data_IF_178307654400
#
_entry.id   IF_178307654400
#
_cell.length_a   1.000
_cell.length_b   1.000
_cell.length_c   1.000
_cell.angle_alpha   90.00
_cell.angle_beta   90.00
_cell.angle_gamma   90.00
#
_symmetry.space_group_name_H-M   'P 1'
#
loop_
_entity.id
_entity.type
_entity.pdbx_description
1 polymer ?
#
# COMPACT_ATOMS: atom_id res chain seq x y z
N UNK A 1 0.69 -6.33 -11.20
CA UNK A 1 1.02 -5.60 -10.16
C UNK A 1 1.96 -4.45 -11.00
N UNK A 2 2.29 -3.80 -11.99
CA UNK A 2 3.32 -3.48 -12.54
C UNK A 2 3.20 -1.67 -11.84
N UNK A 3 1.90 -1.45 -12.07
CA UNK A 3 1.54 -0.05 -11.05
C UNK A 3 1.82 0.00 -9.73
N UNK A 4 1.72 -0.90 -8.92
CA UNK A 4 2.07 -1.08 -8.08
C UNK A 4 3.39 -1.14 -7.58
N UNK A 5 4.35 -1.29 -8.44
CA UNK A 5 5.58 -1.31 -8.39
C UNK A 5 5.94 0.07 -8.56
N UNK A 6 5.81 0.40 -9.57
CA UNK A 6 5.80 1.96 -10.24
C UNK A 6 5.56 3.05 -9.11
N UNK A 7 4.21 3.20 -9.31
CA UNK A 7 3.40 4.17 -8.37
C UNK A 7 3.63 4.15 -6.96
N UNK A 8 3.21 3.16 -6.69
CA UNK A 8 3.00 2.77 -4.50
C UNK A 8 4.97 2.87 -4.39
N UNK A 9 5.97 2.18 -5.01
CA UNK A 9 7.37 2.32 -4.69
C UNK A 9 7.93 3.87 -4.75
N UNK A 10 7.46 4.63 -5.72
CA UNK A 10 7.82 5.79 -5.92
C UNK A 10 7.42 7.27 -5.24
N UNK A 11 6.13 6.91 -4.89
CA UNK A 11 5.57 7.32 -3.63
C UNK A 11 6.17 7.07 -2.18
N UNK A 12 6.24 5.84 -1.88
CA UNK A 12 7.28 5.88 -1.19
C UNK A 12 8.63 6.27 -0.56
N UNK A 13 9.08 5.94 -1.70
CA UNK A 13 10.51 7.04 -1.65
C UNK A 13 10.61 8.58 -1.40
N UNK A 14 9.92 9.17 -1.77
CA UNK A 14 9.56 10.56 -1.40
C UNK A 14 9.81 10.79 0.29
N UNK A 15 8.39 9.79 0.66
CA UNK A 15 8.22 9.75 1.87
C UNK A 15 9.49 9.69 2.79
N UNK A 16 10.39 8.30 2.44
CA UNK A 16 11.10 7.82 3.33
C UNK A 16 12.29 8.66 3.31
N UNK A 17 12.77 9.53 1.54
CA UNK A 17 13.55 10.80 1.75
C UNK A 17 13.15 11.70 2.05
N UNK A 18 11.95 12.42 2.89
CA UNK A 18 11.46 13.37 3.56
C UNK A 18 11.66 13.41 4.83
N UNK A 19 11.52 11.98 5.33
CA UNK A 19 11.62 11.69 6.15
C UNK A 19 13.54 11.38 6.64
N UNK A 20 14.36 11.13 5.96
CA UNK A 20 15.81 11.48 6.36
C UNK A 20 16.03 12.51 5.75
N UNK A 21 15.15 13.71 5.50
CA UNK A 21 15.48 15.17 5.78
C UNK A 21 15.37 15.57 6.76
N UNK A 22 14.34 15.07 7.58
CA UNK A 22 13.43 15.51 8.57
C UNK A 22 14.59 15.18 9.77
N UNK A 23 14.98 13.79 10.38
CA UNK A 23 15.96 13.12 10.91
C UNK A 23 17.26 13.99 11.02
N UNK A 24 17.92 14.44 9.91
CA UNK A 24 18.68 15.35 10.13
C UNK A 24 18.74 16.81 10.43
N UNK A 25 17.40 16.92 10.52
CA UNK A 25 17.09 18.50 11.00
C UNK A 25 17.77 19.88 10.10
N UNK A 26 18.08 20.59 10.48
CA UNK A 26 18.25 22.06 9.81
C UNK A 26 19.71 21.45 8.61
N UNK A 27 20.43 20.29 8.99
CA UNK A 27 21.64 19.52 8.35
C UNK A 27 20.75 18.88 6.97
N UNK A 28 20.01 18.26 7.51
CA UNK A 28 19.27 17.69 6.53
C UNK A 28 18.63 18.48 5.32
N UNK A 29 18.50 19.39 5.30
CA UNK A 29 17.82 20.52 4.26
C UNK A 29 19.17 21.21 3.52
N UNK A 30 20.64 21.25 4.21
CA UNK A 30 21.69 21.83 3.22
C UNK A 30 22.29 20.79 2.16
N UNK A 31 22.92 21.39 1.53
CA UNK A 31 23.23 20.90 0.07
C UNK A 31 24.31 20.02 0.67
N UNK A 32 25.62 19.95 1.49
CA UNK A 32 26.76 19.50 2.20
C UNK A 32 26.46 18.42 2.74
N UNK A 33 25.06 18.05 2.94
CA UNK A 33 24.97 16.53 3.97
C UNK A 33 24.22 15.68 2.85
N UNK A 34 24.00 16.04 1.65
CA UNK A 34 23.40 14.98 0.96
C UNK A 34 21.89 14.81 0.61
N UNK A 35 21.41 14.65 2.15
CA UNK A 35 20.21 14.32 2.32
C UNK A 35 18.89 14.95 1.00
N UNK A 36 19.16 16.25 1.17
CA UNK A 36 18.30 17.25 0.35
C UNK A 36 18.22 16.68 -1.92
N UNK A 37 19.07 16.33 -1.87
CA UNK A 37 19.42 15.38 -3.27
C UNK A 37 19.09 14.12 -3.49
N UNK A 38 18.91 13.09 -2.17
CA UNK A 38 18.33 12.46 -1.85
C UNK A 38 16.44 12.57 -2.67
N UNK A 39 15.89 13.31 -1.95
CA UNK A 39 14.49 13.85 -1.72
C UNK A 39 14.44 14.69 -3.06
N UNK A 40 14.97 15.11 -3.87
CA UNK A 40 14.76 15.80 -5.28
C UNK A 40 15.20 15.01 -5.78
N UNK A 41 16.23 13.85 -6.14
CA UNK A 41 16.10 12.90 -6.94
C UNK A 41 14.66 11.76 -6.99
N UNK A 42 14.48 11.61 -5.37
CA UNK A 42 12.96 10.87 -5.25
C UNK A 42 11.91 11.61 -6.33
N UNK A 43 11.91 12.30 -6.14
CA UNK A 43 10.59 13.22 -6.97
C UNK A 43 10.68 13.14 -8.09
N UNK A 44 11.23 12.89 -8.61
CA UNK A 44 11.29 12.57 -10.19
C UNK A 44 10.77 10.91 -10.58
N UNK A 45 10.97 10.23 -9.86
CA UNK A 45 10.74 9.25 -10.09
C UNK A 45 9.09 9.10 -9.98
N UNK A 46 7.75 10.61 -9.05
CA UNK A 46 6.63 9.73 -9.68
C UNK A 46 6.33 10.47 -10.94
N UNK A 47 7.21 11.45 -11.20
CA UNK A 47 6.60 12.37 -12.65
C UNK A 47 7.08 11.82 -14.01
N UNK A 48 7.92 11.03 -14.10
CA UNK A 48 8.57 10.63 -15.85
C UNK A 48 7.73 9.36 -16.00
N UNK A 49 8.06 8.77 -17.32
CA UNK A 49 7.44 7.52 -17.92
C UNK A 49 5.87 7.02 -16.64
N UNK A 50 5.21 7.76 -16.84
CA UNK A 50 4.01 7.80 -16.52
C UNK A 50 3.75 8.44 -15.03
N UNK A 51 3.43 9.14 -14.64
CA UNK A 51 2.74 9.88 -13.25
C UNK A 51 2.38 8.80 -12.62
N UNK A 52 2.40 8.99 -11.09
CA UNK A 52 1.41 8.24 -10.06
C UNK A 52 -0.15 8.51 -10.39
N UNK A 53 -0.87 9.20 -11.37
CA UNK A 53 -1.70 9.36 -11.04
C UNK A 53 -2.51 8.29 -12.30
N UNK A 54 -1.34 8.38 -13.44
CA UNK A 54 -1.47 7.67 -14.88
C UNK A 54 -0.99 5.79 -14.45
N UNK A 55 -0.57 5.80 -13.44
CA UNK A 55 -0.26 4.53 -13.01
C UNK A 55 -1.48 3.89 -11.94
N UNK A 56 -2.18 4.68 -11.38
CA UNK A 56 -3.66 4.65 -10.45
C UNK A 56 -4.40 4.78 -11.45
N UNK A 57 -4.99 5.27 -12.38
CA UNK A 57 -5.55 5.11 -13.48
C UNK A 57 -5.50 3.72 -14.42
N UNK A 58 -4.18 3.54 -14.38
CA UNK A 58 -4.38 2.04 -14.96
C UNK A 58 -4.83 0.89 -14.12
N UNK A 59 -4.44 1.22 -12.72
CA UNK A 59 -4.89 0.43 -12.03
C UNK A 59 -6.60 -0.08 -11.70
N UNK A 60 -7.33 1.22 -11.99
CA UNK A 60 -8.49 1.49 -11.76
C UNK A 60 -8.99 0.56 -13.17
N UNK A 61 -8.81 0.87 -14.50
CA UNK A 61 -9.17 0.69 -15.68
C UNK A 61 -9.03 -0.57 -16.30
N UNK A 62 -7.43 -0.74 -16.22
CA UNK A 62 -7.13 -1.95 -17.24
C UNK A 62 -6.67 -3.02 -16.25
N UNK A 63 -6.95 -2.85 -14.71
CA UNK A 63 -6.33 -3.64 -14.07
C UNK A 63 -7.27 -4.41 -12.67
N UNK A 64 -8.42 -3.53 -13.08
CA UNK A 64 -9.47 -3.95 -11.93
C UNK A 64 -11.03 -3.86 -12.93
N UNK A 65 -11.50 -2.17 -13.22
CA UNK A 65 -12.46 -2.75 -14.10
C UNK A 65 -12.95 -3.78 -15.53
N UNK A 66 -11.77 -3.76 -15.86
CA UNK A 66 -11.81 -4.68 -17.44
C UNK A 66 -12.09 -5.64 -16.82
N UNK A 67 -12.04 -6.65 -16.16
CA UNK A 67 -12.40 -7.85 -15.41
C UNK A 67 -13.21 -8.08 -14.78
N UNK A 68 -13.62 -7.14 -14.02
CA UNK A 68 -14.65 -7.06 -13.34
C UNK A 68 -14.05 -7.29 -11.73
N UNK A 69 -12.69 -6.94 -11.50
CA UNK A 69 -12.18 -7.30 -10.13
C UNK A 69 -11.73 -9.00 -10.08
N UNK A 70 -11.53 -9.66 -11.56
CA UNK A 70 -11.14 -11.17 -11.22
C UNK A 70 -10.03 -10.91 -10.66
N UNK A 71 -8.70 -10.43 -11.22
CA UNK A 71 -7.38 -10.18 -11.04
C UNK A 71 -7.07 -10.21 -9.96
N UNK A 72 -7.70 -8.91 -9.13
CA UNK A 72 -7.62 -8.53 -7.78
C UNK A 72 -8.34 -9.23 -6.82
N UNK A 73 -9.46 -9.64 -7.08
CA UNK A 73 -10.05 -11.16 -5.85
C UNK A 73 -8.84 -12.22 -6.06
N UNK A 74 -7.94 -12.45 -7.25
CA UNK A 74 -7.53 -13.76 -7.01
C UNK A 74 -6.04 -13.06 -6.30
N UNK A 75 -5.63 -11.82 -6.22
CA UNK A 75 -4.42 -11.45 -5.46
C UNK A 75 -5.05 -11.92 -3.92
N UNK A 76 -6.00 -11.37 -3.84
CA UNK A 76 -6.98 -11.36 -2.51
C UNK A 76 -7.64 -12.58 -1.61
N UNK A 77 -7.65 -13.92 -2.56
CA UNK A 77 -7.45 -14.77 -2.30
C UNK A 77 -5.86 -15.58 -1.76
N UNK A 78 -4.93 -14.99 -2.38
CA UNK A 78 -3.54 -15.68 -1.85
C UNK A 78 -3.07 -14.90 -0.76
N UNK A 79 -3.56 -13.84 -0.54
CA UNK A 79 -3.33 -12.79 0.85
C UNK A 79 -3.96 -13.52 1.87
N UNK A 80 -5.21 -14.02 2.13
CA UNK A 80 -5.73 -15.13 2.73
C UNK A 80 -5.61 -16.17 3.13
N UNK A 81 -4.95 -16.95 2.28
CA UNK A 81 -3.79 -18.06 2.71
C UNK A 81 -3.02 -17.67 3.93
N UNK A 82 -2.02 -16.36 3.19
CA UNK A 82 -0.87 -15.85 4.72
C UNK A 82 -1.54 -15.66 5.75
N UNK A 83 -2.34 -14.96 5.01
CA UNK A 83 -3.41 -14.69 6.55
C UNK A 83 -3.57 -15.94 7.64
N UNK A 84 -4.55 -17.19 7.16
CA UNK A 84 -4.70 -18.28 7.41
C UNK A 84 -3.07 -19.08 8.07
N UNK A 85 -2.19 -18.68 7.70
CA UNK A 85 -0.75 -19.37 8.03
C UNK A 85 -0.21 -18.59 9.15
N UNK A 86 -0.69 -17.16 9.49
CA UNK A 86 -0.26 -16.30 10.45
C UNK A 86 -1.01 -16.78 11.22
N UNK A 87 -2.27 -16.84 11.06
CA UNK A 87 -3.68 -16.86 12.13
C UNK A 87 -3.66 -18.68 12.91
N UNK A 88 -2.59 -19.21 12.48
CA UNK A 88 -2.67 -20.93 12.76
C UNK A 88 -1.21 -20.82 13.75
N UNK A 89 -0.10 -19.60 13.38
CA UNK A 89 1.40 -19.23 14.77
C UNK A 89 0.77 -19.75 15.89
N UNK A 90 1.61 -20.25 17.06
CA UNK A 90 1.79 -20.06 18.02
C UNK A 90 2.66 -18.70 18.53
N UNK A 91 3.54 -18.21 17.55
CA UNK A 91 3.30 -16.40 17.75
C UNK A 91 2.52 -15.60 18.28
N UNK A 92 2.16 -14.62 19.01
CA UNK A 92 1.23 -13.46 19.21
C UNK A 92 1.59 -12.39 17.83
N UNK A 93 2.91 -12.27 17.59
CA UNK A 93 3.33 -11.01 16.35
C UNK A 93 2.45 -11.69 15.15
N UNK A 94 2.46 -12.66 14.61
CA UNK A 94 2.12 -13.17 13.99
C UNK A 94 0.51 -13.21 13.73
N UNK A 95 -0.28 -13.76 14.97
CA UNK A 95 -1.89 -13.73 14.79
C UNK A 95 -2.49 -11.83 15.11
N UNK A 96 -1.39 -11.63 15.53
CA UNK A 96 -2.11 -9.97 15.50
C UNK A 96 -1.40 -9.10 14.44
N UNK A 97 -0.24 -9.73 13.18
CA UNK A 97 -0.24 -9.51 12.04
C UNK A 97 -1.82 -9.58 11.10
N UNK A 98 -2.01 -11.37 11.13
CA UNK A 98 -3.36 -11.29 10.99
C UNK A 98 -4.40 -10.84 10.74
N UNK A 99 -4.66 -10.19 12.11
CA UNK A 99 -6.05 -9.72 11.99
C UNK A 99 -5.61 -8.38 11.51
N UNK A 100 -4.58 -7.57 11.30
CA UNK A 100 -4.68 -6.46 10.47
C UNK A 100 -4.33 -6.73 9.04
N UNK A 101 -3.91 -8.13 9.12
CA UNK A 101 -3.40 -8.34 7.31
C UNK A 101 -5.29 -8.53 6.69
N UNK A 102 -5.90 -9.30 7.67
CA UNK A 102 -7.70 -9.53 7.29
C UNK A 102 -8.43 -8.27 7.31
N UNK A 103 -8.73 -7.77 7.98
CA UNK A 103 -8.94 -5.86 7.68
C UNK A 103 -8.64 -5.54 6.33
N UNK A 104 -7.15 -5.44 6.15
CA UNK A 104 -6.66 -4.94 5.02
C UNK A 104 -7.19 -5.16 4.21
N UNK A 105 -7.48 -6.53 3.59
CA UNK A 105 -7.92 -7.79 2.79
C UNK A 105 -9.23 -6.98 2.17
N UNK A 106 -10.44 -7.46 3.71
CA UNK A 106 -11.52 -6.81 3.02
C UNK A 106 -12.18 -5.72 2.93
N UNK A 107 -11.27 -4.66 3.41
CA UNK A 107 -11.55 -3.28 2.76
C UNK A 107 -10.78 -3.25 1.63
N UNK A 108 -10.03 -3.81 1.36
CA UNK A 108 -9.11 -3.73 -0.32
C UNK A 108 -10.71 -4.38 -1.42
N UNK A 109 -10.97 -5.67 -1.20
CA UNK A 109 -12.01 -6.27 -1.40
C UNK A 109 -13.39 -5.48 -1.73
N UNK A 110 -13.94 -4.62 -0.73
CA UNK A 110 -14.52 -3.72 -1.20
C UNK A 110 -15.19 -2.73 -2.28
N UNK A 111 -13.21 -1.80 -2.19
CA UNK A 111 -13.09 -1.27 -3.24
C UNK A 111 -12.96 -1.43 -4.44
N UNK A 112 -12.72 -3.10 -4.66
CA UNK A 112 -12.40 -3.40 -5.79
C UNK A 112 -13.95 -4.04 -6.53
N UNK A 113 -14.79 -4.36 -5.92
CA UNK A 113 -16.55 -4.49 -5.95
C UNK A 113 -16.56 -3.30 -6.46
N UNK A 114 -16.65 -1.76 -5.53
CA UNK A 114 -16.97 -0.63 -5.83
C UNK A 114 -16.31 -0.43 -7.11
N UNK A 115 -15.65 -0.07 -7.51
CA UNK A 115 -14.84 0.06 -8.82
C UNK A 115 -15.41 -0.68 -9.92
N UNK A 116 -15.23 -2.02 -9.50
CA UNK A 116 -16.36 -3.24 -10.65
C UNK A 116 -17.51 -2.40 -10.95
N UNK A 117 -18.42 -2.27 -9.83
CA UNK A 117 -19.90 -1.87 -10.50
C UNK A 117 -19.81 -0.46 -11.01
N UNK A 118 -19.12 0.36 -10.59
CA UNK A 118 -18.40 1.62 -10.98
C UNK A 118 -17.80 2.17 -12.14
N UNK A 119 -16.70 1.25 -12.75
CA UNK A 119 -16.26 1.79 -13.85
C UNK A 119 -16.45 2.06 -14.98
N UNK A 120 -18.08 1.51 -15.51
CA UNK A 120 -18.68 1.85 -16.82
C UNK A 120 -19.58 2.85 -16.50
N UNK A 121 -20.68 2.45 -15.38
CA UNK A 121 -22.31 3.25 -15.05
C UNK A 121 -21.46 4.91 -14.36
N UNK A 122 -20.65 4.57 -13.30
CA UNK A 122 -19.96 6.24 -13.00
C UNK A 122 -18.54 6.20 -13.05
N UNK A 123 -18.13 6.86 -13.80
CA UNK A 123 -16.72 6.25 -14.03
C UNK A 123 -15.89 7.74 -13.01
N UNK A 124 -16.79 8.96 -13.19
CA UNK A 124 -15.87 9.88 -12.18
C UNK A 124 -15.87 9.02 -10.36
N UNK A 125 -16.47 8.83 -10.20
CA UNK A 125 -17.20 8.13 -8.81
C UNK A 125 -15.83 6.92 -8.59
N UNK A 126 -15.93 5.87 -9.69
CA UNK A 126 -14.31 5.04 -9.68
C UNK A 126 -13.12 5.68 -9.51
N UNK A 127 -13.15 6.62 -10.33
CA UNK A 127 -11.25 7.04 -10.66
C UNK A 127 -10.91 8.79 -9.57
N UNK A 128 -12.50 8.77 -9.06
CA UNK A 128 -11.78 10.17 -8.23
C UNK A 128 -10.89 9.34 -6.96
N UNK A 129 -11.01 8.31 -6.48
CA UNK A 129 -10.73 7.63 -5.41
C UNK A 129 -9.39 6.89 -6.33
N UNK A 130 -8.34 6.98 -7.05
CA UNK A 130 -7.52 6.49 -8.03
C UNK A 130 -6.31 6.29 -7.65
N UNK A 131 -5.83 7.36 -7.19
CA UNK A 131 -4.69 7.54 -6.07
C UNK A 131 -4.69 6.87 -4.76
N UNK A 132 -5.72 6.90 -3.94
CA UNK A 132 -6.08 6.19 -2.70
C UNK A 132 -6.16 4.77 -3.14
N UNK A 133 -6.17 4.71 -3.74
CA UNK A 133 -6.84 2.69 -4.35
C UNK A 133 -5.24 2.19 -4.96
N UNK A 134 -4.47 2.96 -5.84
CA UNK A 134 -3.36 2.74 -5.76
C UNK A 134 -2.05 2.60 -4.20
N UNK A 135 -2.42 3.56 -3.35
CA UNK A 135 -1.75 3.31 -2.28
C UNK A 135 -2.27 2.37 -1.16
N UNK A 136 -3.49 2.15 -1.07
CA UNK A 136 -4.37 1.31 -0.30
C UNK A 136 -3.73 0.01 -0.54
N UNK A 137 -4.02 -0.48 -1.94
CA UNK A 137 -3.44 -2.13 -2.47
C UNK A 137 -1.72 -1.88 -2.63
N UNK A 138 -1.17 -0.75 -2.42
CA UNK A 138 0.04 -0.80 -2.15
C UNK A 138 0.63 -1.35 -0.81
N UNK A 139 0.16 -0.33 0.15
CA UNK A 139 -0.32 -0.91 1.54
C UNK A 139 -0.03 -2.15 2.08
N UNK A 140 -1.34 -3.04 0.90
CA UNK A 140 -2.39 -4.31 1.73
C UNK A 140 -1.10 -5.16 1.41
N UNK A 141 -0.22 -5.47 -0.29
CA UNK A 141 0.79 -5.84 -0.97
C UNK A 141 1.97 -6.10 -0.52
N UNK A 142 2.51 -5.08 -0.28
CA UNK A 142 3.67 -4.79 0.80
C UNK A 142 3.44 -5.44 2.41
N UNK A 143 2.21 -5.80 3.27
CA UNK A 143 1.82 -5.88 4.51
C UNK A 143 1.70 -7.20 4.24
N UNK A 144 1.10 -7.73 3.05
CA UNK A 144 1.55 -9.30 2.03
C UNK A 144 2.70 -10.16 2.57
N UNK A 145 3.75 -9.13 2.04
CA UNK A 145 4.92 -9.62 2.47
C UNK A 145 5.86 -9.80 3.14
N UNK A 146 5.68 -8.67 4.16
CA UNK A 146 6.03 -8.55 5.19
C UNK A 146 5.58 -9.63 6.33
N UNK A 147 3.85 -9.95 5.82
CA UNK A 147 3.58 -11.49 6.46
C UNK A 147 4.36 -12.69 5.82
N UNK A 148 4.14 -12.88 4.90
CA UNK A 148 5.90 -14.01 4.44
C UNK A 148 6.89 -13.83 5.14
N UNK A 149 7.57 -12.66 4.95
CA UNK A 149 8.27 -12.94 5.96
C UNK A 149 8.44 -12.96 7.03
N UNK A 150 7.65 -12.86 8.12
CA UNK A 150 7.58 -13.18 9.27
C UNK A 150 6.93 -14.55 9.31
N UNK A 151 6.24 -14.98 8.58
CA UNK A 151 6.60 -16.80 9.09
C UNK A 151 7.39 -17.81 8.25
N UNK A 152 8.79 -17.03 7.66
CA UNK A 152 9.70 -17.57 7.28
C UNK A 152 10.68 -17.19 8.27
N UNK A 153 10.64 -16.04 9.08
CA UNK A 153 11.81 -15.63 10.47
C UNK A 153 11.61 -16.65 11.58
N UNK A 154 10.12 -16.79 11.31
CA UNK A 154 10.01 -17.77 13.00
C UNK A 154 10.49 -19.91 12.66
N UNK A 155 10.63 -19.73 10.92
CA UNK A 155 11.27 -21.00 11.14
C UNK A 155 12.72 -21.51 11.84
N UNK A 156 12.69 -22.44 12.67
CA UNK A 156 13.84 -23.03 13.00
C UNK A 156 15.61 -22.43 12.16
N UNK A 157 15.04 -22.75 11.08
CA UNK A 157 16.35 -23.04 9.94
C UNK A 157 16.97 -21.33 9.59
N UNK A 158 15.72 -20.16 9.68
CA UNK A 158 16.03 -19.35 9.44
C UNK A 158 16.73 -18.48 10.53
N UNK A 159 16.34 -19.11 12.16
CA UNK A 159 16.52 -18.56 13.49
C UNK A 159 17.89 -19.16 13.56
N UNK A 160 18.47 -20.10 13.18
CA UNK A 160 19.54 -20.80 13.35
C UNK A 160 21.14 -20.06 12.37
N UNK A 161 20.24 -19.06 11.53
CA UNK A 161 21.20 -18.76 10.49
C UNK A 161 21.83 -17.32 11.31
N UNK A 162 20.36 -16.73 11.82
CA UNK A 162 20.77 -15.23 11.98
C UNK A 162 19.89 -14.98 13.08
N UNK A 163 19.40 -15.41 14.38
CA UNK A 163 18.64 -14.86 15.42
C UNK A 163 18.36 -13.26 15.46
N UNK A 164 19.03 -13.07 15.82
CA UNK A 164 19.29 -11.12 15.96
C UNK A 164 18.00 -10.37 14.40
N UNK A 165 18.63 -11.02 13.49
CA UNK A 165 18.35 -10.34 12.35
C UNK A 165 16.53 -11.02 12.40
N UNK A 166 16.37 -11.99 12.39
CA UNK A 166 14.77 -12.76 12.54
C UNK A 166 14.22 -12.00 13.31
N UNK A 167 14.18 -12.31 14.60
CA UNK A 167 14.12 -11.23 15.85
C UNK A 167 13.53 -9.36 15.07
N UNK A 168 14.69 -8.40 14.06
CA UNK A 168 14.16 -7.37 13.91
C UNK A 168 13.20 -7.61 12.69
N UNK A 169 12.95 -8.97 11.91
CA UNK A 169 12.29 -9.19 10.75
C UNK A 169 10.84 -9.18 11.36
N UNK A 170 10.71 -9.92 12.33
CA UNK A 170 9.35 -10.25 13.20
C UNK A 170 8.67 -8.43 13.63
N UNK A 171 9.83 -7.93 14.35
CA UNK A 171 9.65 -6.58 14.77
C UNK A 171 8.94 -5.63 13.84
N UNK A 172 9.74 -5.66 12.87
CA UNK A 172 9.17 -5.09 11.54
C UNK A 172 8.04 -5.37 11.18
N UNK A 173 7.56 -6.56 10.82
CA UNK A 173 6.15 -6.84 10.30
C UNK A 173 5.62 -6.59 10.97
N UNK A 174 5.53 -6.59 12.69
CA UNK A 174 4.43 -6.31 13.39
C UNK A 174 4.14 -4.56 13.59
N UNK A 175 5.35 -3.95 13.44
CA UNK A 175 5.56 -2.65 13.18
C UNK A 175 4.00 -2.34 12.00
N UNK A 176 4.81 -2.68 10.86
CA UNK A 176 3.94 -2.25 9.58
C UNK A 176 2.60 -3.18 9.52
N UNK A 177 2.26 -3.68 10.50
CA UNK A 177 0.69 -4.69 10.61
C UNK A 177 -0.05 -3.33 11.51
N UNK A 178 0.59 -2.87 12.62
CA UNK A 178 0.01 -1.92 13.50
C UNK A 178 -0.01 -0.24 13.58
N UNK A 179 0.79 -0.24 12.35
CA UNK A 179 1.02 1.12 11.86
C UNK A 179 0.79 1.47 10.00
N UNK A 180 1.10 0.60 9.71
CA UNK A 180 0.69 1.27 7.88
C UNK A 180 -1.05 0.33 7.77
N UNK A 181 -0.75 -1.35 7.76
CA UNK A 181 -1.98 -2.13 7.57
C UNK A 181 -3.37 -1.62 8.46
N UNK A 182 -3.31 -1.11 9.32
CA UNK A 182 -4.63 -0.28 10.61
C UNK A 182 -4.78 0.90 9.71
N UNK A 183 -4.56 1.33 8.25
CA UNK A 183 -4.82 2.95 7.86
C UNK A 183 -5.47 2.34 6.77
N UNK A 184 -5.84 1.14 6.53
CA UNK A 184 -6.20 0.60 4.82
C UNK A 184 -7.47 0.61 5.37
N UNK A 185 -8.54 0.55 6.11
CA UNK A 185 -10.10 0.53 6.17
C UNK A 185 -10.53 1.86 6.42
N UNK A 186 -9.73 2.96 6.78
CA UNK A 186 -10.12 4.11 6.43
C UNK A 186 -9.63 4.64 5.48
N UNK A 187 -8.30 4.10 4.63
CA UNK A 187 -8.50 4.48 3.01
C UNK A 187 -9.64 4.35 2.07
N UNK A 188 -10.53 2.93 2.35
CA UNK A 188 -11.71 2.58 1.81
C UNK A 188 -12.54 3.25 2.15
N UNK A 189 -13.02 4.03 3.35
CA UNK A 189 -13.96 4.66 3.88
C UNK A 189 -13.92 6.23 2.52
N UNK A 190 -12.53 6.79 2.24
CA UNK A 190 -12.31 7.91 1.73
C UNK A 190 -12.55 7.70 0.14
N UNK A 191 -12.44 6.42 -0.59
CA UNK A 191 -12.51 5.99 -1.59
C UNK A 191 -14.15 5.75 -2.38
N UNK A 192 -14.64 4.98 -1.39
CA UNK A 192 -16.27 4.28 -1.53
C UNK A 192 -16.95 5.37 -1.01
N UNK A 193 -16.64 6.29 -0.06
CA UNK A 193 -17.76 6.98 0.28
C UNK A 193 -17.84 8.54 0.04
N UNK A 194 -16.34 9.51 -0.42
CA UNK A 194 -15.74 10.33 -0.67
C UNK A 194 -16.15 10.84 -2.05
N UNK A 195 -16.29 10.40 -3.00
CA UNK A 195 -16.53 10.01 -4.77
C UNK A 195 -17.04 11.69 -4.72
N UNK A 196 -18.16 12.00 -4.19
CA UNK A 196 -19.49 12.77 -4.78
C UNK A 196 -18.27 14.81 -3.97
N UNK A 197 -17.76 14.35 -3.21
CA UNK A 197 -17.39 15.32 -2.80
C UNK A 197 -16.20 15.75 -3.70
N UNK A 198 -15.31 15.26 -4.03
CA UNK A 198 -14.82 15.31 -5.39
C UNK A 198 -14.64 16.18 -6.50
N UNK A 199 -15.95 15.61 -7.04
CA UNK A 199 -16.89 16.43 -8.39
C UNK A 199 -17.90 17.21 -7.53
N UNK A 200 -18.13 18.02 -6.49
CA UNK A 200 -19.30 18.75 -5.85
C UNK A 200 -19.21 20.27 -6.81
N UNK A 201 -17.90 20.60 -6.70
CA UNK A 201 -17.65 22.18 -7.27
C UNK A 201 -17.56 22.16 -8.94
N UNK A 202 -18.57 22.72 -9.36
CA UNK A 202 -18.52 23.41 -10.82
C UNK A 202 -17.46 23.54 -11.19
N UNK A 203 -16.70 23.80 -12.33
CA UNK A 203 -15.46 24.31 -13.07
C UNK A 203 -15.54 25.70 -12.52
N UNK A 204 -16.64 26.72 -12.64
CA UNK A 204 -16.92 28.07 -12.16
C UNK A 204 -16.31 28.45 -11.23
N UNK A 205 -16.53 27.81 -10.29
CA UNK A 205 -16.08 28.11 -8.82
C UNK A 205 -14.63 27.38 -8.46
N UNK A 206 -13.97 28.36 -9.27
CA UNK A 206 -12.08 27.93 -9.15
C UNK A 206 -11.64 29.07 -9.28
#
# INVERSE_FOLDING_TARGET
LVPLVKGYSTEMSIDVASLGVQIHGGMGFIEETGCAQYYRDAKILTIYEGTTAIQANDLVGRKTARDGGQGAKSIAAQIAKTEAELAASSSADAQALAKRLKAAREAFVEVVDFIAANGKSNPNAAYAGSVPYLMLTGNLVAGWQMGRALLVALTPEAQAQDAAFMAAKVTTARFYGDHILSKVPGMRDSIVAGADSVTALPLDAF
#
